data_IF_594442229619
#
_entry.id   IF_594442229619
#
_cell.length_a   1.000
_cell.length_b   1.000
_cell.length_c   1.000
_cell.angle_alpha   90.00
_cell.angle_beta   90.00
_cell.angle_gamma   90.00
#
_symmetry.space_group_name_H-M   'P 1'
#
loop_
_entity.id
_entity.type
_entity.pdbx_description
1 polymer ?
#
# COMPACT_ATOMS: atom_id res chain seq x y z
N UNK A 1 -8.91 9.01 -38.32
CA UNK A 1 -10.01 8.68 -37.21
C UNK A 1 -9.30 7.04 -37.18
N UNK A 2 -7.77 7.11 -36.66
CA UNK A 2 -7.53 5.12 -36.69
C UNK A 2 -8.59 4.62 -35.43
N UNK A 3 -9.26 3.59 -35.68
CA UNK A 3 -10.15 2.99 -34.93
C UNK A 3 -9.39 2.51 -33.91
N UNK A 4 -9.09 2.80 -32.49
CA UNK A 4 -8.51 2.25 -31.54
C UNK A 4 -9.40 0.99 -30.80
N UNK A 5 -8.85 0.02 -31.47
CA UNK A 5 -9.78 -1.40 -30.49
C UNK A 5 -9.96 -1.25 -29.54
N UNK A 6 -11.35 -1.30 -28.94
CA UNK A 6 -11.64 -1.71 -27.30
C UNK A 6 -11.20 -2.79 -27.21
N UNK A 7 -10.47 -1.98 -25.58
CA UNK A 7 -9.50 -3.36 -25.28
C UNK A 7 -10.38 -4.81 -24.92
N UNK A 8 -9.96 -5.87 -24.42
CA UNK A 8 -10.10 -6.82 -24.13
C UNK A 8 -10.93 -7.04 -22.59
N UNK A 9 -11.65 -7.39 -22.54
CA UNK A 9 -12.70 -7.37 -20.98
C UNK A 9 -11.63 -8.01 -20.03
N UNK A 10 -10.82 -8.85 -20.38
CA UNK A 10 -9.34 -9.25 -19.54
C UNK A 10 -8.68 -7.92 -18.97
N UNK A 11 -8.16 -7.11 -20.39
CA UNK A 11 -7.59 -5.93 -20.35
C UNK A 11 -7.87 -4.94 -19.42
N UNK A 12 -9.51 -5.01 -19.10
CA UNK A 12 -10.20 -4.14 -18.87
C UNK A 12 -10.17 -4.20 -17.32
N UNK A 13 -10.75 -5.84 -16.70
CA UNK A 13 -10.03 -5.80 -15.24
C UNK A 13 -8.89 -6.18 -14.77
N UNK A 14 -7.60 -6.47 -15.55
CA UNK A 14 -6.71 -5.71 -15.34
C UNK A 14 -6.29 -4.89 -14.60
N UNK A 15 -6.68 -3.99 -15.56
CA UNK A 15 -6.31 -2.26 -15.15
C UNK A 15 -7.19 -1.89 -14.30
N UNK A 16 -8.41 -2.15 -13.94
CA UNK A 16 -9.29 -2.06 -12.62
C UNK A 16 -8.52 -2.24 -11.64
N UNK A 17 -7.57 -3.66 -12.03
CA UNK A 17 -7.52 -3.99 -10.56
C UNK A 17 -5.90 -3.53 -10.07
N UNK A 18 -5.94 -2.07 -10.76
CA UNK A 18 -4.33 -1.12 -10.51
C UNK A 18 -2.69 -2.48 -10.08
N UNK A 19 -2.88 -3.60 -10.75
CA UNK A 19 -1.86 -4.99 -10.74
C UNK A 19 -0.43 -4.17 -10.17
N UNK A 20 -0.07 -3.35 -10.79
CA UNK A 20 1.25 -2.75 -10.17
C UNK A 20 1.31 -2.25 -8.35
N UNK A 21 0.16 -1.99 -8.16
CA UNK A 21 -0.16 -1.36 -6.57
C UNK A 21 -0.16 -2.75 -5.88
N UNK A 22 -0.40 -3.77 -5.96
CA UNK A 22 -0.59 -5.19 -4.98
C UNK A 22 0.95 -4.84 -4.65
N UNK A 23 2.24 -4.72 -5.54
CA UNK A 23 3.73 -5.22 -4.59
C UNK A 23 3.47 -4.12 -2.83
N UNK A 24 2.80 -3.09 -3.24
CA UNK A 24 2.59 -2.27 -1.11
C UNK A 24 2.11 -3.23 -0.50
N UNK A 25 1.51 -4.34 -0.97
CA UNK A 25 0.47 -4.71 -0.50
C UNK A 25 1.02 -6.62 0.16
N UNK A 26 1.32 -6.98 -0.89
CA UNK A 26 2.06 -8.62 -0.91
C UNK A 26 3.60 -8.34 0.06
N UNK A 27 4.14 -7.26 -0.39
CA UNK A 27 5.54 -7.58 0.38
C UNK A 27 5.03 -7.21 1.78
N UNK A 28 4.85 -6.46 2.64
CA UNK A 28 4.49 -6.54 3.91
C UNK A 28 3.79 -8.10 4.34
N UNK A 29 3.40 -8.99 3.39
CA UNK A 29 2.75 -10.33 3.78
C UNK A 29 3.48 -11.42 3.77
N UNK A 30 4.16 -11.15 2.68
CA UNK A 30 5.65 -12.12 2.66
C UNK A 30 6.58 -11.65 3.33
N UNK A 31 6.79 -10.60 3.75
CA UNK A 31 7.49 -10.52 4.94
C UNK A 31 7.30 -11.09 6.19
N UNK A 32 6.16 -10.65 6.57
CA UNK A 32 5.85 -11.28 7.66
C UNK A 32 5.70 -12.31 7.97
N UNK A 33 5.34 -13.24 7.17
CA UNK A 33 5.38 -14.88 6.65
C UNK A 33 7.35 -15.35 6.92
N UNK A 34 7.77 -14.98 6.39
CA UNK A 34 9.49 -14.89 5.95
C UNK A 34 9.81 -14.50 7.69
N UNK A 35 9.24 -13.16 8.16
CA UNK A 35 9.81 -12.96 9.91
C UNK A 35 9.25 -14.45 10.65
N UNK A 36 8.01 -15.00 10.43
CA UNK A 36 8.26 -16.02 11.61
C UNK A 36 8.81 -17.23 11.40
N UNK A 37 9.63 -17.30 10.15
CA UNK A 37 10.40 -18.57 10.02
C UNK A 37 11.45 -17.87 10.70
N UNK A 38 12.15 -17.20 9.80
CA UNK A 38 13.08 -16.38 10.82
C UNK A 38 13.22 -16.63 12.40
N UNK A 39 12.31 -16.81 13.10
CA UNK A 39 12.07 -16.94 13.96
C UNK A 39 11.91 -18.28 14.85
N UNK A 40 12.43 -19.28 14.11
CA UNK A 40 12.22 -20.48 13.98
C UNK A 40 10.70 -21.49 13.78
N UNK A 41 10.13 -20.66 13.17
CA UNK A 41 8.67 -21.31 12.55
C UNK A 41 9.18 -21.98 11.70
N UNK A 42 8.28 -23.75 11.20
CA UNK A 42 8.40 -24.01 10.07
C UNK A 42 7.62 -23.51 9.56
N UNK A 43 7.42 -22.74 8.30
CA UNK A 43 7.32 -22.61 7.06
C UNK A 43 5.71 -23.56 6.43
N UNK A 44 4.69 -22.85 6.70
CA UNK A 44 3.59 -23.32 6.30
C UNK A 44 2.83 -22.94 4.70
N UNK A 45 3.25 -23.56 3.75
CA UNK A 45 3.21 -22.79 2.73
C UNK A 45 1.63 -22.95 2.32
N UNK A 46 0.84 -23.56 2.64
CA UNK A 46 -0.67 -23.43 2.47
C UNK A 46 -1.36 -22.56 3.06
N UNK A 47 -1.12 -22.30 4.19
CA UNK A 47 -1.50 -20.67 5.32
C UNK A 47 -0.94 -19.44 4.32
N UNK A 48 0.45 -19.73 4.06
CA UNK A 48 1.40 -18.61 3.10
C UNK A 48 0.35 -18.44 1.72
N UNK A 49 -0.05 -19.01 1.06
CA UNK A 49 -0.79 -19.08 0.08
C UNK A 49 -2.25 -18.68 0.16
N UNK A 50 -2.84 -18.81 1.11
CA UNK A 50 -3.81 -18.42 1.73
C UNK A 50 -3.89 -17.01 2.09
N UNK A 51 -3.13 -16.68 2.82
CA UNK A 51 -2.66 -15.26 3.44
C UNK A 51 -2.33 -14.13 2.41
N UNK A 52 -1.60 -14.87 1.43
CA UNK A 52 -1.38 -14.07 0.22
C UNK A 52 -2.28 -13.94 -0.45
N UNK A 53 -3.64 -14.74 -1.29
CA UNK A 53 -4.71 -14.80 -2.23
C UNK A 53 -5.46 -14.00 -1.02
N UNK A 54 -5.33 -13.78 -0.18
CA UNK A 54 -6.61 -12.91 0.59
C UNK A 54 -6.05 -11.55 1.13
N UNK A 55 -4.95 -11.43 1.30
CA UNK A 55 -4.33 -10.44 0.94
C UNK A 55 -4.71 -9.28 -0.31
N UNK A 56 -3.90 -10.17 -1.63
CA UNK A 56 -4.38 -9.75 -2.61
C UNK A 56 -5.82 -9.19 -3.40
N UNK A 57 -6.53 -10.13 -2.61
CA UNK A 57 -8.17 -9.99 -2.71
C UNK A 57 -8.68 -8.47 -2.24
N UNK A 58 -8.26 -8.65 -0.64
CA UNK A 58 -8.09 -7.16 -0.24
C UNK A 58 -8.22 -6.16 -0.26
N UNK A 59 -6.48 -6.14 -1.16
CA UNK A 59 -6.47 -4.84 -2.02
C UNK A 59 -7.07 -4.56 -3.70
N UNK A 60 -7.12 -5.84 -3.53
CA UNK A 60 -8.17 -5.39 -5.20
C UNK A 60 -9.65 -4.65 -4.90
N UNK A 61 -10.48 -5.33 -3.52
CA UNK A 61 -11.45 -4.59 -3.55
C UNK A 61 -11.02 -3.34 -2.91
N UNK A 62 -10.19 -2.93 -1.74
CA UNK A 62 -9.80 -1.82 -1.80
C UNK A 62 -9.63 -0.85 -3.21
N UNK A 63 -8.88 -1.08 -4.31
CA UNK A 63 -8.58 -0.27 -5.22
C UNK A 63 -10.23 -0.03 -6.31
N UNK A 64 -10.69 -1.23 -6.74
CA UNK A 64 -11.94 -1.10 -6.74
C UNK A 64 -13.43 -0.50 -5.86
N UNK A 65 -13.06 -0.10 -4.88
CA UNK A 65 -14.13 0.42 -3.70
C UNK A 65 -13.32 1.56 -3.93
N UNK A 66 -12.21 2.38 -3.82
CA UNK A 66 -11.76 3.81 -4.28
C UNK A 66 -12.12 3.88 -5.85
N UNK A 67 -11.60 3.48 -6.70
CA UNK A 67 -12.26 3.92 -7.25
C UNK A 67 -14.19 4.25 -8.17
N UNK A 68 -14.90 3.20 -7.36
CA UNK A 68 -16.70 3.65 -7.43
C UNK A 68 -16.57 4.79 -6.37
N UNK A 69 -16.03 5.17 -5.23
CA UNK A 69 -16.35 6.47 -5.04
C UNK A 69 -15.23 7.31 -5.01
N UNK A 70 -14.48 7.81 -5.65
CA UNK A 70 -13.31 8.40 -6.01
C UNK A 70 -14.38 9.47 -8.13
N UNK A 71 -14.82 8.46 -8.14
CA UNK A 71 -16.40 8.44 -9.52
C UNK A 71 -17.19 8.98 -8.96
N UNK A 72 -17.39 8.43 -7.82
CA UNK A 72 -18.88 9.17 -7.16
C UNK A 72 -18.74 10.72 -6.58
N UNK A 73 -17.79 10.90 -5.84
CA UNK A 73 -17.05 12.60 -5.84
C UNK A 73 -16.92 13.10 -6.69
N UNK A 74 -16.32 13.02 -8.19
CA UNK A 74 -16.21 13.29 -8.94
C UNK A 74 -14.88 13.79 -9.23
N UNK A 75 -14.04 13.04 -8.29
CA UNK A 75 -12.70 13.22 -8.42
C UNK A 75 -11.71 13.01 -9.49
N UNK A 76 -12.17 11.81 -9.63
CA UNK A 76 -11.16 11.16 -10.65
C UNK A 76 -11.72 11.85 -12.19
N UNK A 77 -12.70 12.71 -12.60
CA UNK A 77 -13.16 13.28 -13.24
C UNK A 77 -12.01 14.63 -13.92
N UNK A 78 -11.33 15.02 -12.38
CA UNK A 78 -10.71 16.64 -12.03
C UNK A 78 -8.83 15.94 -12.18
N UNK A 79 -8.62 14.41 -11.64
CA UNK A 79 -7.30 14.27 -12.16
C UNK A 79 -6.81 13.73 -13.28
N UNK A 80 -5.93 13.84 -14.01
CA UNK A 80 -5.28 14.03 -14.97
C UNK A 80 -5.07 12.18 -14.80
N UNK A 81 -5.16 11.25 -15.61
CA UNK A 81 -4.34 10.08 -15.61
C UNK A 81 -2.80 10.05 -15.74
N UNK A 82 -2.43 9.65 -14.97
CA UNK A 82 -0.98 9.33 -14.87
C UNK A 82 -1.16 7.49 -14.52
N UNK A 83 0.25 7.08 -14.76
CA UNK A 83 0.65 5.73 -14.76
C UNK A 83 0.59 5.10 -13.13
N UNK A 84 0.71 6.35 -12.00
CA UNK A 84 0.97 6.05 -10.56
C UNK A 84 -0.19 6.70 -10.17
N UNK A 85 -1.03 8.41 -10.81
CA UNK A 85 -2.54 8.51 -9.89
C UNK A 85 -3.50 8.68 -10.69
N UNK A 86 -4.65 8.97 -10.35
CA UNK A 86 -5.76 9.51 -10.97
C UNK A 86 -7.06 8.06 -11.23
N UNK A 87 -6.61 7.11 -10.24
CA UNK A 87 -7.54 5.77 -10.79
C UNK A 87 -7.42 4.82 -11.83
N UNK A 88 -8.02 4.18 -11.76
CA UNK A 88 -8.29 2.73 -13.11
C UNK A 88 -8.55 3.78 -14.84
N UNK A 89 -9.45 5.04 -14.44
CA UNK A 89 -10.42 5.33 -15.50
C UNK A 89 -11.46 4.96 -15.93
N UNK A 90 -11.77 3.37 -15.78
CA UNK A 90 -11.66 2.11 -16.51
C UNK A 90 -13.90 3.15 -16.03
N UNK A 91 -14.09 3.59 -15.37
CA UNK A 91 -15.11 3.82 -15.16
C UNK A 91 -15.41 5.33 -16.02
N UNK A 92 -14.75 6.32 -16.15
CA UNK A 92 -14.84 7.47 -16.60
C UNK A 92 -14.84 7.44 -17.81
N UNK A 93 -13.94 6.73 -18.95
CA UNK A 93 -14.00 5.65 -19.79
C UNK A 93 -15.19 4.50 -20.38
N UNK A 94 -16.21 4.91 -19.49
CA UNK A 94 -17.49 3.94 -20.07
C UNK A 94 -16.97 2.36 -19.95
N UNK A 95 -16.03 1.86 -19.74
CA UNK A 95 -15.68 0.56 -20.20
C UNK A 95 -16.01 -0.24 -19.18
N UNK A 96 -16.22 0.07 -18.07
CA UNK A 96 -17.27 -0.63 -16.99
C UNK A 96 -18.51 -0.30 -16.50
N UNK A 97 -19.64 -0.34 -16.19
CA UNK A 97 -20.20 0.29 -15.22
C UNK A 97 -19.91 0.23 -13.94
N UNK A 98 -20.45 1.60 -13.27
CA UNK A 98 -19.73 1.70 -11.79
C UNK A 98 -20.18 0.17 -10.63
N UNK A 99 -21.46 -0.13 -10.70
CA UNK A 99 -22.38 -1.29 -10.13
C UNK A 99 -21.55 -2.71 -10.23
N UNK A 100 -21.17 -2.48 -11.53
CA UNK A 100 -20.10 -4.10 -11.85
C UNK A 100 -18.83 -3.53 -11.16
N UNK A 101 -18.11 -2.35 -10.90
CA UNK A 101 -16.86 -2.39 -10.04
C UNK A 101 -17.43 -2.63 -8.55
N UNK A 102 -18.35 -2.01 -8.05
CA UNK A 102 -18.67 -2.26 -6.92
C UNK A 102 -19.25 -3.25 -5.93
N UNK A 103 -20.16 -4.42 -7.60
CA UNK A 103 -20.35 -5.88 -7.02
C UNK A 103 -18.68 -6.83 -7.13
N UNK A 104 -17.61 -6.17 -7.51
CA UNK A 104 -16.77 -6.80 -7.68
C UNK A 104 -16.13 -6.49 -6.56
N UNK A 105 -15.90 -5.19 -6.00
CA UNK A 105 -14.97 -5.07 -4.77
C UNK A 105 -15.56 -5.79 -3.54
N UNK A 106 -17.07 -5.53 -3.71
CA UNK A 106 -17.66 -6.55 -2.50
C UNK A 106 -17.07 -8.02 -2.21
N UNK A 107 -17.32 -8.64 -3.43
CA UNK A 107 -17.26 -10.07 -3.96
C UNK A 107 -15.54 -10.11 -3.38
N UNK A 108 -14.77 -9.15 -3.77
CA UNK A 108 -13.22 -10.21 -3.03
C UNK A 108 -12.83 -9.55 -1.82
N UNK A 109 -13.84 -8.69 -1.23
CA UNK A 109 -13.68 -8.38 0.23
C UNK A 109 -14.57 -9.30 0.86
N UNK A 110 -15.81 -10.17 0.43
CA UNK A 110 -16.35 -10.94 1.07
C UNK A 110 -15.23 -12.54 0.58
N UNK A 111 -14.60 -12.54 -0.29
CA UNK A 111 -13.70 -13.71 -0.51
C UNK A 111 -12.56 -13.71 0.73
N UNK A 112 -12.02 -12.29 0.65
CA UNK A 112 -10.92 -12.53 1.33
C UNK A 112 -11.74 -12.19 3.21
N UNK A 113 -12.73 -12.41 3.13
CA UNK A 113 -12.94 -12.38 4.48
C UNK A 113 -13.24 -13.97 5.04
N UNK A 114 -13.89 -14.48 3.76
CA UNK A 114 -14.39 -15.98 4.11
C UNK A 114 -12.57 -16.55 4.67
N UNK A 115 -11.34 -16.02 3.39
CA UNK A 115 -10.38 -16.64 3.63
C UNK A 115 -9.77 -16.31 5.15
N UNK A 116 -9.91 -15.17 5.50
CA UNK A 116 -9.07 -14.63 6.74
C UNK A 116 -9.90 -15.36 8.11
N UNK A 117 -11.78 -16.01 7.80
CA UNK A 117 -11.81 -16.43 8.76
C UNK A 117 -11.62 -18.16 9.00
N UNK A 118 -11.54 -18.72 8.07
CA UNK A 118 -11.03 -20.02 7.70
C UNK A 118 -9.77 -19.95 8.45
N UNK A 119 -8.65 -19.06 8.04
CA UNK A 119 -7.05 -18.74 8.72
C UNK A 119 -7.36 -18.70 10.01
N UNK A 120 -8.01 -17.96 10.73
CA UNK A 120 -8.48 -17.81 12.01
C UNK A 120 -8.98 -19.33 12.49
N UNK A 121 -9.84 -20.12 12.16
CA UNK A 121 -10.48 -21.38 12.15
C UNK A 121 -9.34 -22.23 12.89
N UNK A 122 -8.28 -21.78 11.58
CA UNK A 122 -7.16 -23.26 11.55
C UNK A 122 -6.06 -22.76 12.16
N UNK A 123 -5.49 -21.46 12.60
CA UNK A 123 -4.29 -21.17 13.50
C UNK A 123 -4.92 -20.79 14.89
N UNK A 124 -6.10 -20.75 15.42
CA UNK A 124 -6.87 -20.05 16.51
C UNK A 124 -6.95 -18.80 16.90
N UNK A 125 -7.47 -18.38 17.81
CA UNK A 125 -7.10 -16.88 18.55
C UNK A 125 -7.77 -15.64 17.74
N UNK A 126 -8.06 -14.28 19.24
CA UNK A 126 -8.64 -13.74 18.50
C UNK A 126 -7.66 -12.44 17.64
N UNK A 127 -6.52 -12.41 17.38
CA UNK A 127 -5.87 -11.33 16.92
C UNK A 127 -5.79 -11.38 15.52
N UNK A 128 -5.44 -12.64 14.84
CA UNK A 128 -6.45 -12.87 13.48
C UNK A 128 -7.60 -12.32 13.21
N UNK A 129 -8.94 -12.61 14.08
CA UNK A 129 -10.15 -11.89 13.83
C UNK A 129 -9.78 -10.15 14.23
N UNK A 130 -9.19 -9.56 15.27
CA UNK A 130 -9.25 -8.21 15.28
C UNK A 130 -7.93 -7.75 14.25
N UNK A 131 -7.01 -7.99 13.61
CA UNK A 131 -6.28 -7.52 12.31
C UNK A 131 -7.16 -7.64 11.01
N UNK A 132 -7.74 -8.91 10.91
CA UNK A 132 -8.19 -8.86 9.95
C UNK A 132 -9.58 -7.88 9.56
N UNK A 133 -9.90 -7.83 10.70
CA UNK A 133 -11.37 -6.63 11.10
C UNK A 133 -10.88 -5.51 10.78
N UNK A 134 -9.49 -5.05 11.32
CA UNK A 134 -8.90 -3.30 10.75
C UNK A 134 -8.79 -3.34 9.65
N UNK A 135 -8.25 -4.66 8.78
CA UNK A 135 -7.51 -4.43 7.46
C UNK A 135 -9.02 -4.40 6.73
N UNK A 136 -9.96 -5.11 7.23
CA UNK A 136 -11.44 -5.09 6.24
C UNK A 136 -12.33 -3.62 6.04
N UNK A 137 -11.90 -3.02 7.19
CA UNK A 137 -12.26 -1.89 7.80
C UNK A 137 -11.60 -0.61 7.49
N UNK A 138 -10.35 -0.53 7.09
CA UNK A 138 -9.37 -0.04 5.85
C UNK A 138 -9.68 0.15 4.77
N UNK A 139 -10.00 -1.05 4.40
CA UNK A 139 -10.24 -1.50 2.94
C UNK A 139 -11.35 -0.70 2.64
N UNK A 140 -12.30 -1.07 3.12
CA UNK A 140 -13.87 -0.08 2.71
C UNK A 140 -13.63 1.21 3.06
N UNK A 141 -13.46 1.71 4.29
CA UNK A 141 -13.21 3.27 4.71
C UNK A 141 -12.28 4.02 4.67
N UNK A 142 -11.04 3.52 3.76
CA UNK A 142 -10.49 4.38 3.00
C UNK A 142 -10.90 5.72 2.10
N UNK A 143 -11.83 5.37 1.53
CA UNK A 143 -12.48 6.04 0.34
C UNK A 143 -14.09 6.38 0.64
N UNK A 144 -14.52 5.11 1.30
CA UNK A 144 -16.47 5.16 1.42
C UNK A 144 -16.52 6.08 2.39
N UNK A 145 -17.87 6.50 2.51
CA UNK A 145 -18.59 7.29 3.61
C UNK A 145 -18.57 6.27 4.84
N UNK A 146 -19.23 6.78 5.82
CA UNK A 146 -19.20 8.02 6.18
C UNK A 146 -17.53 8.30 6.89
N UNK A 147 -16.77 7.33 6.91
CA UNK A 147 -15.35 7.52 7.64
C UNK A 147 -14.47 8.70 6.87
N UNK A 148 -14.12 8.04 5.03
CA UNK A 148 -13.48 8.64 4.26
C UNK A 148 -11.87 8.58 4.70
N UNK A 149 -11.11 7.66 5.91
CA UNK A 149 -10.04 7.65 6.26
C UNK A 149 -9.18 8.83 5.10
N UNK A 150 -9.22 8.28 3.92
CA UNK A 150 -7.86 8.88 3.01
C UNK A 150 -8.61 10.17 2.45
N UNK A 151 -9.60 10.92 3.05
CA UNK A 151 -9.65 12.26 2.93
C UNK A 151 -9.47 13.44 3.99
N UNK A 152 -8.76 12.74 4.74
CA UNK A 152 -8.66 13.50 6.01
C UNK A 152 -6.53 13.38 6.26
N UNK A 153 -6.50 14.58 6.40
CA UNK A 153 -4.96 15.04 6.48
C UNK A 153 -4.16 14.64 7.60
N UNK A 154 -3.16 13.82 7.04
CA UNK A 154 -2.22 12.86 8.39
C UNK A 154 -2.97 11.38 8.70
N UNK A 155 -4.25 11.33 8.73
CA UNK A 155 -4.67 10.11 8.63
C UNK A 155 -4.97 8.84 7.80
N UNK A 156 -5.52 9.72 6.38
CA UNK A 156 -4.87 9.13 5.03
C UNK A 156 -3.43 7.90 5.09
N UNK A 157 -2.62 9.32 5.16
CA UNK A 157 -1.23 8.55 4.92
C UNK A 157 -0.84 7.51 6.51
N UNK A 158 -0.83 7.78 7.63
CA UNK A 158 -1.14 7.01 8.77
C UNK A 158 -1.63 5.72 8.89
N UNK A 159 -3.03 5.82 8.02
CA UNK A 159 -3.81 4.41 8.34
C UNK A 159 -2.96 3.41 6.45
N UNK A 160 -2.21 4.16 6.16
CA UNK A 160 -1.60 3.39 4.77
C UNK A 160 -0.36 2.89 5.51
N UNK A 161 0.05 3.81 5.85
CA UNK A 161 1.49 2.98 6.80
C UNK A 161 1.04 2.17 7.59
N UNK A 162 0.24 2.25 8.49
CA UNK A 162 -0.27 1.29 9.43
C UNK A 162 -0.72 -0.27 8.96
N UNK A 163 -1.66 -0.17 7.87
CA UNK A 163 -2.72 -1.04 7.01
C UNK A 163 -1.47 -1.50 6.54
N UNK A 164 -0.42 -1.09 5.59
CA UNK A 164 0.19 -1.54 4.38
C UNK A 164 1.74 -1.77 5.08
N UNK A 165 1.64 -2.01 6.51
CA UNK A 165 2.99 -2.50 6.97
C UNK A 165 2.42 -3.47 8.33
N UNK A 166 2.21 -2.80 9.58
CA UNK A 166 2.05 -3.84 10.85
C UNK A 166 1.01 -4.35 10.55
N UNK A 167 -0.35 -3.93 10.04
CA UNK A 167 -1.40 -4.92 10.03
C UNK A 167 -1.90 -6.08 9.64
N UNK A 168 -0.50 -5.95 7.51
CA UNK A 168 -0.24 -7.21 7.19
C UNK A 168 0.57 -7.81 7.61
N UNK A 169 1.91 -6.89 7.89
CA UNK A 169 2.50 -8.24 8.66
C UNK A 169 2.85 -9.16 9.63
N UNK A 170 2.16 -8.32 10.22
CA UNK A 170 1.06 -9.27 11.90
C UNK A 170 0.67 -10.26 11.33
N UNK A 171 -0.51 -9.62 10.65
CA UNK A 171 -1.69 -11.01 9.99
C UNK A 171 -1.00 -12.13 9.53
N UNK A 172 0.06 -12.20 9.11
CA UNK A 172 1.01 -13.46 7.86
C UNK A 172 1.80 -13.71 9.08
N UNK A 173 2.55 -12.84 9.69
CA UNK A 173 3.40 -13.49 10.76
C UNK A 173 2.46 -14.63 11.82
N UNK A 174 1.15 -13.86 11.80
CA UNK A 174 0.07 -14.74 13.31
C UNK A 174 -0.03 -15.94 12.83
N UNK A 175 -0.59 -15.83 11.14
CA UNK A 175 -0.94 -17.07 10.38
C UNK A 175 0.29 -18.45 10.51
N UNK A 176 1.39 -18.01 10.35
CA UNK A 176 2.70 -18.90 10.61
C UNK A 176 2.63 -19.23 12.07
N UNK A 177 3.06 -17.99 12.86
CA UNK A 177 3.63 -18.17 13.96
C UNK A 177 2.24 -18.80 15.19
N UNK A 178 1.27 -18.32 15.09
CA UNK A 178 0.23 -18.51 16.14
C UNK A 178 0.08 -17.76 17.20
N UNK A 179 1.10 -16.35 16.91
CA UNK A 179 1.34 -16.08 18.49
C UNK A 179 1.74 -14.39 17.88
N UNK A 180 1.39 -13.53 19.19
CA UNK A 180 1.44 -11.92 18.56
C UNK A 180 3.14 -12.18 18.93
N UNK A 181 3.48 -11.11 18.18
CA UNK A 181 4.72 -10.11 18.05
C UNK A 181 4.90 -9.10 17.76
N UNK A 182 5.44 -7.93 19.19
CA UNK A 182 6.00 -6.62 18.95
C UNK A 182 6.88 -6.40 17.82
N UNK A 183 8.31 -7.62 17.92
CA UNK A 183 9.19 -7.30 16.94
C UNK A 183 8.72 -7.44 15.29
N UNK A 184 7.85 -8.02 15.33
CA UNK A 184 7.38 -8.20 13.78
C UNK A 184 6.56 -6.88 13.41
N UNK A 185 5.95 -6.67 14.44
CA UNK A 185 5.59 -5.20 13.79
C UNK A 185 6.52 -4.21 14.15
N UNK A 186 7.17 -4.19 14.83
CA UNK A 186 8.54 -2.99 14.83
C UNK A 186 8.78 -3.32 13.43
N UNK A 187 9.59 -4.45 13.31
CA UNK A 187 10.52 -4.64 11.79
C UNK A 187 9.65 -4.37 10.28
N UNK A 188 8.22 -4.11 10.52
CA UNK A 188 7.35 -4.28 9.27
C UNK A 188 7.05 -2.43 9.10
N UNK A 189 7.34 -1.23 10.42
CA UNK A 189 7.08 -0.11 10.22
C UNK A 189 7.80 0.15 9.12
N UNK A 190 9.48 0.41 8.69
CA UNK A 190 10.34 0.82 7.85
C UNK A 190 9.37 0.73 6.38
N UNK A 191 8.98 -0.40 6.24
CA UNK A 191 7.98 -0.86 5.00
C UNK A 191 6.98 -0.57 4.70
N UNK A 192 6.54 0.33 5.87
CA UNK A 192 4.76 0.14 5.97
C UNK A 192 5.06 2.68 5.41
N UNK A 193 5.93 2.65 6.12
CA UNK A 193 6.56 4.13 5.94
C UNK A 193 6.60 4.30 4.28
N UNK A 194 7.39 3.06 4.09
CA UNK A 194 7.50 3.69 2.61
C UNK A 194 6.57 3.58 1.35
N UNK A 195 5.33 2.58 1.81
CA UNK A 195 3.83 2.52 1.33
C UNK A 195 3.76 3.81 1.21
N UNK A 196 3.48 4.64 2.60
CA UNK A 196 2.91 5.66 3.09
C UNK A 196 4.08 6.70 2.13
N UNK A 197 4.80 6.70 2.10
CA UNK A 197 5.41 7.41 1.00
C UNK A 197 4.96 7.37 -0.59
N UNK A 198 4.30 6.35 -0.78
CA UNK A 198 4.06 5.98 -2.07
C UNK A 198 2.75 6.90 -2.32
N UNK A 199 2.23 6.11 -1.46
CA UNK A 199 0.62 7.28 -1.47
C UNK A 199 1.47 8.89 -1.77
N UNK A 200 2.00 9.34 -0.25
CA UNK A 200 2.10 10.49 -0.39
C UNK A 200 2.69 11.25 -2.06
N UNK A 201 3.77 10.47 -2.50
CA UNK A 201 4.07 11.27 -3.58
C UNK A 201 3.37 11.31 -4.33
N UNK A 202 1.83 10.34 -4.60
CA UNK A 202 1.26 10.69 -5.59
C UNK A 202 0.10 11.74 -4.95
N UNK A 203 -0.61 12.22 -3.97
CA UNK A 203 -0.76 13.37 -3.83
C UNK A 203 -0.43 14.17 -4.64
N UNK A 204 0.55 14.70 -4.78
CA UNK A 204 1.34 15.94 -5.43
C UNK A 204 0.84 15.93 -6.81
N UNK A 205 0.39 15.05 -7.58
CA UNK A 205 -0.25 15.42 -8.91
C UNK A 205 -1.59 15.56 -8.62
N UNK A 206 -1.90 15.10 -7.91
CA UNK A 206 -3.68 15.01 -7.10
C UNK A 206 -4.40 16.59 -6.23
N UNK A 207 -3.33 17.24 -5.97
CA UNK A 207 -3.35 18.22 -4.95
C UNK A 207 -4.98 19.02 -5.54
N UNK A 208 -4.92 19.73 -6.50
CA UNK A 208 -5.29 20.24 -7.33
C UNK A 208 -7.58 19.41 -7.50
N UNK A 209 -7.09 18.77 -7.85
CA UNK A 209 -8.88 17.62 -8.06
C UNK A 209 -8.80 17.35 -6.39
N UNK A 210 -7.92 17.01 -5.48
CA UNK A 210 -8.49 16.66 -4.07
C UNK A 210 -8.92 17.61 -3.43
N UNK A 211 -8.51 19.33 -3.97
CA UNK A 211 -9.33 20.17 -3.15
C UNK A 211 -9.99 20.63 -3.77
N UNK A 212 -10.07 20.64 -4.83
CA UNK A 212 -11.59 20.79 -6.02
C UNK A 212 -12.76 19.76 -4.87
N UNK A 213 -12.84 18.83 -4.41
CA UNK A 213 -13.80 17.78 -4.03
C UNK A 213 -13.99 17.76 -2.76
N UNK A 214 -12.93 18.51 -1.97
CA UNK A 214 -12.88 18.56 -0.57
C UNK A 214 -12.08 17.94 0.55
N UNK A 215 -11.41 16.70 -0.51
CA UNK A 215 -10.86 15.91 -0.07
C UNK A 215 -9.38 16.41 0.04
N UNK A 216 -8.91 16.43 2.10
CA UNK A 216 -7.61 16.75 2.24
C UNK A 216 -6.87 16.14 2.91
N UNK A 217 -6.39 15.57 1.92
CA UNK A 217 -5.15 14.76 2.22
C UNK A 217 -3.79 15.79 2.88
N UNK A 218 -2.74 15.56 2.84
CA UNK A 218 -1.31 16.29 3.52
C UNK A 218 -1.14 16.94 2.74
N UNK A 219 -1.12 16.51 0.93
CA UNK A 219 -0.04 17.54 0.74
C UNK A 219 -1.37 18.84 0.03
N UNK A 220 -2.94 18.62 -0.12
CA UNK A 220 -3.41 19.32 0.04
C UNK A 220 -3.58 20.42 1.22
N UNK A 221 -3.33 19.81 2.62
CA UNK A 221 -3.22 20.83 3.65
C UNK A 221 -1.81 21.63 4.00
N UNK A 222 -0.72 21.22 3.44
CA UNK A 222 -0.01 21.76 3.70
C UNK A 222 0.62 22.61 2.02
N UNK A 223 0.16 22.47 0.97
CA UNK A 223 0.81 22.41 -0.19
C UNK A 223 1.78 21.96 -0.47
N UNK A 224 2.20 21.79 -2.31
CA UNK A 224 2.92 20.75 -2.25
C UNK A 224 4.88 21.03 -1.99
N UNK A 225 4.97 22.43 -1.60
CA UNK A 225 6.38 23.07 -1.55
C UNK A 225 6.31 22.62 -0.08
N UNK A 226 5.82 22.81 1.17
CA UNK A 226 5.97 22.31 2.90
C UNK A 226 5.65 20.96 2.80
N UNK A 227 4.89 20.20 1.72
CA UNK A 227 5.00 18.48 1.53
C UNK A 227 6.58 17.69 1.33
N UNK A 228 7.74 18.70 0.71
CA UNK A 228 9.31 18.41 0.48
C UNK A 228 10.02 17.90 1.97
N UNK A 229 9.88 18.82 2.77
CA UNK A 229 10.67 18.21 3.80
C UNK A 229 9.96 17.29 4.62
N UNK A 230 8.85 16.95 4.32
CA UNK A 230 7.80 15.98 4.95
C UNK A 230 8.30 14.62 4.67
N UNK A 231 8.35 14.93 3.21
CA UNK A 231 8.93 13.34 2.26
C UNK A 231 10.57 12.84 3.01
N UNK A 232 11.20 14.03 3.05
CA UNK A 232 12.31 13.77 3.67
C UNK A 232 12.34 13.21 5.21
N UNK A 233 12.37 13.88 5.77
CA UNK A 233 11.59 13.51 7.49
C UNK A 233 11.64 12.15 7.31
N UNK A 234 10.53 11.44 6.53
CA UNK A 234 9.91 10.04 6.37
C UNK A 234 10.84 9.35 5.62
N UNK A 235 11.50 9.61 4.67
CA UNK A 235 12.82 8.80 4.40
C UNK A 235 13.66 8.75 5.35
N UNK A 236 14.40 9.84 6.02
CA UNK A 236 15.17 9.05 6.90
C UNK A 236 14.72 8.81 8.06
N UNK A 237 13.41 8.63 8.34
CA UNK A 237 12.92 8.15 9.16
C UNK A 237 12.68 6.36 9.01
N UNK A 238 12.30 6.32 7.71
CA UNK A 238 12.60 5.00 7.60
C UNK A 238 13.99 3.98 7.68
N UNK A 239 15.04 5.08 6.97
CA UNK A 239 16.25 4.61 7.49
C UNK A 239 16.92 4.28 8.84
N UNK A 240 16.60 5.17 9.56
CA UNK A 240 16.92 5.68 11.25
C UNK A 240 16.35 4.51 11.78
N UNK A 241 15.04 4.05 11.75
CA UNK A 241 14.07 2.38 12.12
C UNK A 241 14.88 1.64 11.39
N UNK A 242 15.36 1.46 10.74
CA UNK A 242 16.09 -0.08 10.29
C UNK A 242 16.59 0.00 10.75
N UNK A 243 17.89 1.14 10.74
CA UNK A 243 19.49 0.97 11.64
C UNK A 243 19.29 0.79 13.25
N UNK A 244 18.14 1.45 13.75
CA UNK A 244 17.28 1.34 15.49
C UNK A 244 17.52 -0.23 15.33
N UNK A 245 16.40 -0.96 14.13
CA UNK A 245 15.99 -2.43 14.18
C UNK A 245 17.27 -3.32 13.97
N UNK A 246 18.40 -2.96 13.59
CA UNK A 246 18.96 -4.40 13.45
C UNK A 246 19.69 -3.59 14.29
N UNK A 247 20.15 -2.79 15.01
CA UNK A 247 21.39 -2.80 16.11
C UNK A 247 20.62 -2.94 17.51
N UNK A 248 19.15 -3.46 17.39
CA UNK A 248 18.40 -4.00 18.67
C UNK A 248 18.25 -5.54 18.24
N UNK A 249 18.91 -6.16 17.35
CA UNK A 249 18.80 -7.75 17.07
C UNK A 249 17.62 -7.89 16.25
N UNK A 250 16.40 -6.79 16.17
CA UNK A 250 15.37 -7.46 15.65
C UNK A 250 15.00 -7.63 14.29
N UNK A 251 15.97 -7.20 13.33
CA UNK A 251 16.19 -7.18 11.79
C UNK A 251 17.76 -7.97 12.11
N UNK A 252 17.90 -8.93 11.26
CA UNK A 252 19.54 -9.41 11.11
C UNK A 252 20.53 -8.41 10.47
N UNK A 253 22.06 -8.62 10.87
CA UNK A 253 23.10 -7.37 10.45
C UNK A 253 22.96 -7.23 8.30
N UNK A 254 22.51 -8.39 8.44
CA UNK A 254 22.39 -8.21 6.28
C UNK A 254 21.28 -7.42 6.16
N UNK A 255 20.13 -6.67 6.80
CA UNK A 255 19.19 -5.68 6.80
C UNK A 255 19.87 -4.55 6.40
N UNK A 256 20.78 -4.50 7.46
CA UNK A 256 21.61 -3.16 6.84
C UNK A 256 22.09 -2.60 5.16
N UNK A 257 21.55 -4.19 4.64
CA UNK A 257 21.73 -3.88 3.03
C UNK A 257 20.98 -2.79 2.08
N UNK A 258 19.81 -2.77 2.85
CA UNK A 258 18.92 -1.14 2.47
C UNK A 258 20.05 -0.14 2.31
N UNK A 259 20.55 0.24 2.92
CA UNK A 259 21.21 1.38 2.96
C UNK A 259 21.93 1.67 1.23
N UNK A 260 21.62 0.40 0.48
CA UNK A 260 22.34 0.87 -1.39
C UNK A 260 21.24 1.20 -2.01
N UNK A 261 20.10 1.14 -1.27
CA UNK A 261 19.02 2.02 -1.80
C UNK A 261 18.82 3.23 -1.45
N UNK A 262 19.94 4.39 -0.40
CA UNK A 262 20.27 5.88 -0.21
C UNK A 262 20.55 6.59 -1.44
N UNK A 263 21.10 5.80 -2.77
CA UNK A 263 20.84 7.16 -3.72
C UNK A 263 19.40 6.94 -4.38
N UNK A 264 18.50 5.84 -4.34
CA UNK A 264 17.41 6.03 -4.86
C UNK A 264 16.39 6.89 -4.38
N UNK A 265 16.30 6.84 -2.84
CA UNK A 265 16.09 7.91 -1.77
C UNK A 265 16.42 9.29 -2.12
N UNK A 266 17.31 9.45 -2.07
CA UNK A 266 18.19 10.70 -2.44
C UNK A 266 17.58 11.38 -4.15
N UNK A 267 17.91 10.63 -4.98
CA UNK A 267 17.08 11.18 -6.48
C UNK A 267 15.52 11.30 -6.07
N UNK A 268 14.57 10.78 -5.29
CA UNK A 268 13.30 10.68 -5.33
C UNK A 268 12.69 12.18 -4.48
N UNK A 269 13.82 12.45 -3.40
CA UNK A 269 13.80 13.87 -2.79
C UNK A 269 14.47 14.50 -3.54
N UNK A 270 15.23 14.98 -4.02
CA UNK A 270 15.83 15.78 -4.84
C UNK A 270 15.18 16.05 -6.15
N UNK A 271 14.40 15.52 -6.68
CA UNK A 271 13.44 15.88 -8.03
C UNK A 271 12.15 16.14 -7.15
N UNK A 272 11.53 15.80 -5.97
CA UNK A 272 10.21 16.57 -5.61
C UNK A 272 10.91 17.74 -5.01
N UNK A 273 12.34 17.90 -4.48
CA UNK A 273 12.67 19.64 -4.56
C UNK A 273 12.69 20.72 -5.26
N UNK A 274 13.02 20.14 -6.52
CA UNK A 274 13.17 20.50 -7.60
C UNK A 274 11.64 20.92 -8.08
N UNK A 275 10.67 19.82 -8.42
CA UNK A 275 9.77 19.89 -9.23
C UNK A 275 8.47 19.23 -8.87
N UNK A 276 8.22 19.50 -7.14
CA UNK A 276 7.32 19.59 -6.59
C UNK A 276 5.83 19.88 -6.86
N UNK A 277 5.88 21.57 -8.12
CA UNK A 277 4.57 21.98 -8.39
C UNK A 277 4.25 22.07 -9.89
N UNK A 278 5.49 20.73 -10.69
CA UNK A 278 5.27 20.38 -11.94
C UNK A 278 5.04 18.94 -12.23
N UNK A 279 3.93 18.45 -11.77
CA UNK A 279 2.93 16.97 -12.59
C UNK A 279 4.08 16.02 -13.38
N UNK A 280 4.16 16.28 -14.07
CA UNK A 280 4.92 16.08 -15.61
C UNK A 280 6.34 15.63 -15.10
N UNK A 281 7.49 16.91 -14.38
CA UNK A 281 8.40 16.48 -13.89
C UNK A 281 8.72 15.48 -13.03
N UNK A 282 7.72 15.74 -11.67
CA UNK A 282 7.94 14.85 -10.63
C UNK A 282 7.79 13.20 -10.84
N UNK A 283 6.74 13.05 -12.12
CA UNK A 283 6.36 11.27 -12.32
C UNK A 283 7.88 10.15 -12.12
N UNK A 284 9.04 10.86 -12.73
CA UNK A 284 10.54 9.88 -12.28
C UNK A 284 10.46 9.78 -10.85
N UNK A 285 10.23 10.74 -9.38
CA UNK A 285 10.44 10.59 -8.24
C UNK A 285 9.29 9.48 -7.60
N UNK A 286 8.10 9.50 -8.23
CA UNK A 286 7.11 8.61 -7.96
C UNK A 286 7.51 6.79 -8.39
N UNK A 287 7.83 6.62 -9.06
CA UNK A 287 8.74 5.33 -10.17
C UNK A 287 10.08 5.22 -8.90
N UNK A 288 10.63 6.10 -8.17
CA UNK A 288 11.96 5.88 -7.63
C UNK A 288 11.69 5.25 -6.07
N UNK A 289 10.20 6.09 -5.36
CA UNK A 289 9.23 5.74 -4.32
C UNK A 289 8.99 4.69 -4.73
N UNK A 290 8.08 3.68 -5.10
CA UNK A 290 7.84 2.77 -5.69
C UNK A 290 8.77 1.71 -6.00
N UNK A 291 9.94 1.97 -6.82
CA UNK A 291 11.29 1.19 -6.88
C UNK A 291 11.90 1.09 -5.13
N UNK A 292 11.86 1.87 -4.61
CA UNK A 292 12.33 2.41 -3.52
C UNK A 292 11.85 1.12 -2.66
N UNK A 293 10.28 1.83 -2.33
CA UNK A 293 9.29 0.40 -1.38
C UNK A 293 9.66 -0.81 -2.12
N UNK A 294 9.79 -1.25 -3.44
CA UNK A 294 9.98 -2.46 -4.08
C UNK A 294 11.49 -3.24 -3.09
N UNK A 295 12.18 -2.69 -3.74
CA UNK A 295 13.70 -2.95 -3.29
C UNK A 295 14.01 -3.22 -1.85
N UNK A 296 13.58 -2.26 -1.05
CA UNK A 296 13.86 -1.96 0.53
C UNK A 296 13.48 -3.46 0.70
N UNK A 297 11.81 -3.52 0.83
CA UNK A 297 11.20 -4.84 1.68
C UNK A 297 11.78 -6.19 0.47
N UNK A 298 12.33 -6.01 -0.41
CA UNK A 298 13.20 -7.42 -0.73
C UNK A 298 14.37 -7.50 -0.08
N UNK A 299 15.06 -6.75 -0.17
CA UNK A 299 16.41 -6.77 0.52
C UNK A 299 15.98 -7.03 2.43
N UNK A 300 15.06 -6.19 2.64
CA UNK A 300 14.92 -7.08 4.48
C UNK A 300 14.30 -8.13 4.56
N UNK A 301 13.61 -8.58 3.54
CA UNK A 301 13.41 -10.22 3.32
C UNK A 301 14.18 -11.24 2.89
N UNK A 302 14.87 -10.77 2.26
CA UNK A 302 16.09 -11.91 1.65
C UNK A 302 17.24 -11.80 2.69
N UNK A 303 17.34 -10.83 3.60
CA UNK A 303 18.20 -10.92 4.83
C UNK A 303 17.91 -11.91 5.52
N UNK A 304 16.48 -11.67 6.33
CA UNK A 304 15.47 -12.56 6.81
C UNK A 304 15.89 -14.32 6.72
N UNK A 305 15.57 -14.54 5.08
CA UNK A 305 15.69 -15.67 4.71
C UNK A 305 17.36 -16.24 4.39
N UNK A 306 18.49 -15.61 4.75
CA UNK A 306 19.94 -15.70 4.85
C UNK A 306 20.53 -15.69 6.01
N UNK A 307 19.74 -15.56 7.00
CA UNK A 307 20.32 -15.48 8.56
C UNK A 307 19.96 -15.89 9.18
#
# INVERSE_FOLDING_TARGET
MEGKTRPSLAAVWLRELRAPFFVGTLSPAVFGAVYAHYTGVPFNWLLFALTFIGTALTNAGLNMTNDYFDHRSGDDYLTPATPVSGGSKVIQEGLLPPRQVLVAAILCLVAAAGIGLYLNFVTGGRVLLAVGAVGMFIAWFYTAPPFKLGHRSGLGELVCVLGCGPVIALGAYFVQARQFSWPAVAASLPIGILMGLVLFINEFHDVHADGAVGKRTMVVALGTGMSVPVLLAALVATYALAAVLVAAGVLPALASLVLVTLPLAGFAWLRARRFHADSARLLPANFAIIGLHFTFSAIVTIALLLS
#
